data_IF_672369546239
#
_entry.id   IF_672369546239
#
_cell.length_a   1.000
_cell.length_b   1.000
_cell.length_c   1.000
_cell.angle_alpha   90.00
_cell.angle_beta   90.00
_cell.angle_gamma   90.00
#
_symmetry.space_group_name_H-M   'P 1'
#
loop_
_entity.id
_entity.type
_entity.pdbx_description
1 polymer ?
#
# COMPACT_ATOMS: atom_id res chain seq x y z
N UNK A 1 32.55 9.71 -13.34
CA UNK A 1 31.57 10.95 -12.94
C UNK A 1 30.52 11.25 -13.55
N UNK A 2 28.75 10.97 -13.68
CA UNK A 2 27.93 11.06 -14.72
C UNK A 2 27.64 11.85 -13.84
N UNK A 3 27.28 13.30 -14.55
CA UNK A 3 26.67 14.23 -14.11
C UNK A 3 25.30 14.46 -13.76
N UNK A 4 24.50 14.69 -12.59
CA UNK A 4 22.90 14.07 -13.06
C UNK A 4 22.22 15.35 -13.35
N UNK A 5 21.80 15.36 -14.09
CA UNK A 5 20.57 16.27 -15.24
C UNK A 5 19.75 16.63 -14.39
N UNK A 6 19.25 17.78 -13.62
CA UNK A 6 18.61 18.12 -12.93
C UNK A 6 17.29 18.70 -13.93
N UNK A 7 16.12 17.50 -13.74
CA UNK A 7 15.11 17.18 -14.31
C UNK A 7 14.00 18.67 -14.35
N UNK A 8 14.00 19.95 -14.43
CA UNK A 8 13.13 20.88 -14.45
C UNK A 8 11.83 20.09 -14.76
N UNK A 9 10.81 19.90 -13.90
CA UNK A 9 9.70 19.82 -13.81
C UNK A 9 8.92 20.81 -13.87
N UNK A 10 7.96 21.19 -15.49
CA UNK A 10 6.65 22.05 -15.11
C UNK A 10 5.94 21.17 -15.11
N UNK A 11 5.28 21.60 -13.45
CA UNK A 11 4.02 21.34 -13.28
C UNK A 11 2.68 22.15 -13.68
N UNK A 12 1.81 21.38 -14.01
CA UNK A 12 0.24 22.30 -14.58
C UNK A 12 0.66 23.42 -13.23
N UNK A 13 -0.05 24.37 -13.56
CA UNK A 13 -0.35 25.58 -13.01
C UNK A 13 -1.66 25.52 -12.13
N UNK A 14 -1.53 24.75 -10.89
CA UNK A 14 -2.73 24.98 -10.13
C UNK A 14 -2.55 24.32 -8.47
N UNK A 15 -3.13 24.92 -8.01
CA UNK A 15 -2.96 25.37 -6.83
C UNK A 15 -2.90 23.67 -6.17
N UNK A 16 -1.81 23.54 -5.40
CA UNK A 16 -1.31 22.56 -4.64
C UNK A 16 -2.21 21.87 -3.82
N UNK A 17 -2.97 21.00 -3.57
CA UNK A 17 -3.87 20.83 -2.37
C UNK A 17 -3.01 20.84 -1.37
N UNK A 18 -3.70 21.14 -0.28
CA UNK A 18 -2.54 20.96 1.30
C UNK A 18 -3.36 20.04 2.14
N UNK A 19 -2.61 19.28 2.37
CA UNK A 19 -2.61 18.08 3.89
C UNK A 19 -3.67 18.86 4.50
N UNK A 20 -5.17 18.22 4.89
CA UNK A 20 -5.60 19.10 5.88
C UNK A 20 -5.13 18.78 7.42
N UNK A 21 -4.23 17.44 7.47
CA UNK A 21 -4.18 17.34 9.04
C UNK A 21 -2.29 17.08 9.14
N UNK A 22 -1.91 17.53 9.80
CA UNK A 22 -0.16 16.96 9.86
C UNK A 22 -0.43 15.32 10.47
N UNK A 23 0.77 14.84 10.19
CA UNK A 23 0.71 13.77 10.34
C UNK A 23 1.88 13.46 11.89
N UNK A 24 0.63 12.82 12.92
CA UNK A 24 0.89 12.79 14.16
C UNK A 24 1.27 11.13 14.74
N UNK A 25 2.18 10.82 14.32
CA UNK A 25 2.52 9.14 15.18
C UNK A 25 1.94 8.87 16.58
N UNK A 26 1.23 8.15 16.67
CA UNK A 26 1.06 7.23 18.15
C UNK A 26 1.83 6.15 18.48
N UNK A 27 2.78 6.31 17.82
CA UNK A 27 3.60 4.87 18.16
C UNK A 27 4.64 4.94 17.44
N UNK A 28 6.64 4.32 18.02
CA UNK A 28 7.47 4.65 17.72
C UNK A 28 7.08 4.04 16.42
N UNK A 29 6.91 2.41 16.13
CA UNK A 29 7.01 2.40 14.60
C UNK A 29 6.33 2.67 13.52
N UNK A 30 4.96 3.52 14.00
CA UNK A 30 4.76 4.71 13.38
C UNK A 30 5.31 5.77 12.54
N UNK A 31 6.24 6.23 12.86
CA UNK A 31 7.04 7.45 13.22
C UNK A 31 8.28 6.83 12.42
N UNK A 32 9.00 5.24 12.48
CA UNK A 32 9.92 4.85 12.16
C UNK A 32 9.47 4.14 10.59
N UNK A 33 8.60 3.98 10.28
CA UNK A 33 7.95 3.41 9.11
C UNK A 33 7.33 4.96 8.26
N UNK A 34 7.17 5.87 8.44
CA UNK A 34 7.23 6.89 7.92
C UNK A 34 8.51 7.39 7.57
N UNK A 35 9.73 7.55 8.60
CA UNK A 35 10.81 7.55 8.38
C UNK A 35 11.59 7.03 7.08
N UNK A 36 11.44 5.56 7.13
CA UNK A 36 11.88 4.83 6.21
C UNK A 36 11.32 5.23 5.09
N UNK A 37 9.78 5.45 4.59
CA UNK A 37 9.31 5.92 3.48
C UNK A 37 9.82 7.32 2.83
N UNK A 38 10.33 7.70 3.67
CA UNK A 38 10.76 9.01 3.05
C UNK A 38 12.25 9.03 2.65
N UNK A 39 13.36 7.68 3.23
CA UNK A 39 14.24 7.58 2.32
C UNK A 39 14.49 7.71 0.57
N UNK A 40 15.58 8.28 0.85
CA UNK A 40 15.46 8.20 -0.69
C UNK A 40 16.52 7.24 -1.46
N UNK A 41 16.72 6.27 -1.03
CA UNK A 41 17.77 5.58 -0.73
C UNK A 41 16.45 3.60 -1.62
N UNK A 42 15.78 4.05 -0.27
CA UNK A 42 14.71 2.68 -0.57
C UNK A 42 13.65 3.07 -1.52
N UNK A 43 13.42 1.85 -2.33
CA UNK A 43 12.73 1.82 -3.09
C UNK A 43 11.60 1.15 -3.39
N UNK A 44 11.78 -0.18 -2.23
CA UNK A 44 11.09 -1.10 -1.87
C UNK A 44 11.04 -1.23 -0.51
N UNK A 45 8.76 -1.24 0.23
CA UNK A 45 9.33 -1.23 1.64
C UNK A 45 7.75 -2.44 1.18
N UNK A 46 8.72 -3.35 2.20
CA UNK A 46 7.61 -4.44 2.93
C UNK A 46 7.74 -4.35 4.23
N UNK A 47 5.91 -4.38 4.61
CA UNK A 47 5.63 -3.55 6.07
C UNK A 47 4.45 -4.74 6.65
N UNK A 48 5.02 -5.57 7.47
CA UNK A 48 3.97 -6.73 7.86
C UNK A 48 3.43 -6.07 9.04
N UNK A 49 2.40 -6.38 9.42
CA UNK A 49 1.46 -6.45 10.77
C UNK A 49 0.13 -6.54 10.99
N UNK A 50 -0.33 -6.76 12.61
CA UNK A 50 -1.91 -6.71 12.65
C UNK A 50 -2.66 -5.78 12.36
N UNK A 51 -3.74 -6.15 11.97
CA UNK A 51 -4.69 -5.02 11.61
C UNK A 51 -4.63 -3.73 12.59
N UNK A 52 -5.50 -2.84 12.52
CA UNK A 52 -5.25 -1.32 13.38
C UNK A 52 -4.06 -0.76 13.65
N UNK A 53 -2.95 -0.99 12.80
CA UNK A 53 -1.47 -0.96 13.36
C UNK A 53 -1.21 0.88 12.69
N UNK A 54 -2.30 1.06 11.58
CA UNK A 54 -1.81 2.19 10.94
C UNK A 54 -1.61 1.64 9.51
N UNK A 55 -0.71 0.74 9.53
CA UNK A 55 0.54 1.23 8.04
C UNK A 55 0.00 1.49 6.78
N UNK A 56 -1.94 0.84 6.32
CA UNK A 56 -2.34 2.06 5.39
C UNK A 56 -2.65 3.40 4.95
N UNK A 57 -2.92 4.46 6.77
CA UNK A 57 -2.72 5.48 6.81
C UNK A 57 -1.34 6.26 6.54
N UNK A 58 -0.14 5.56 7.20
CA UNK A 58 0.81 5.90 7.28
C UNK A 58 1.38 6.14 5.79
N UNK A 59 1.26 4.98 5.02
CA UNK A 59 1.88 4.75 3.95
C UNK A 59 1.04 5.89 3.02
N UNK A 60 -0.01 6.05 2.80
CA UNK A 60 -0.98 6.70 1.95
C UNK A 60 -0.51 8.72 2.33
N UNK A 61 -0.47 8.86 3.64
CA UNK A 61 0.13 9.79 4.54
C UNK A 61 1.42 10.43 3.66
N UNK A 62 1.92 9.95 3.53
CA UNK A 62 3.68 9.83 3.47
C UNK A 62 3.73 10.04 1.52
N UNK A 63 2.96 9.57 1.24
CA UNK A 63 2.65 9.15 -0.60
C UNK A 63 2.09 10.82 -0.91
N UNK A 64 1.10 10.83 -0.39
CA UNK A 64 0.74 12.27 -0.71
C UNK A 64 1.11 13.65 -0.13
N UNK A 65 1.96 13.34 1.07
CA UNK A 65 2.92 14.33 1.37
C UNK A 65 4.08 14.50 0.31
N UNK A 66 4.70 13.29 -0.29
CA UNK A 66 5.93 13.38 -1.46
C UNK A 66 4.81 13.77 -2.99
N UNK A 67 3.72 12.84 -3.19
CA UNK A 67 3.05 13.76 -4.32
C UNK A 67 2.91 15.40 -4.47
N UNK A 68 2.19 15.37 -3.36
CA UNK A 68 1.70 17.02 -3.47
C UNK A 68 3.15 17.93 -3.18
N UNK A 69 3.74 17.82 -3.20
CA UNK A 69 5.25 18.37 -2.70
C UNK A 69 5.84 18.77 -3.79
N UNK A 70 6.37 19.64 -4.62
CA UNK A 70 7.17 20.19 -5.82
C UNK A 70 8.66 19.52 -5.44
N UNK A 71 8.91 18.95 -6.78
CA UNK A 71 10.44 18.40 -7.15
C UNK A 71 11.16 17.14 -6.05
N UNK A 72 9.81 16.45 -5.53
CA UNK A 72 10.40 14.76 -5.60
C UNK A 72 10.26 14.34 -6.23
N UNK A 73 10.06 14.38 -7.38
CA UNK A 73 10.07 13.22 -8.63
C UNK A 73 8.48 12.06 -8.51
N UNK A 74 7.78 12.54 -7.85
CA UNK A 74 6.40 11.62 -7.83
C UNK A 74 5.57 12.43 -8.44
N UNK A 75 4.68 11.96 -9.31
CA UNK A 75 3.33 12.75 -9.85
C UNK A 75 2.25 12.18 -9.23
N UNK A 76 2.40 10.82 -8.82
CA UNK A 76 0.88 10.14 -8.59
C UNK A 76 0.90 9.12 -7.41
N UNK A 77 -0.03 8.53 -7.06
CA UNK A 77 -0.42 7.57 -6.16
C UNK A 77 -1.15 6.74 -6.58
N UNK A 78 -0.47 5.53 -6.84
CA UNK A 78 -1.22 4.40 -7.13
C UNK A 78 -1.61 3.38 -6.00
N UNK A 79 -2.72 2.89 -6.02
CA UNK A 79 -3.35 1.89 -4.71
C UNK A 79 -4.11 1.09 -5.13
N UNK A 80 -3.00 -0.34 -4.65
CA UNK A 80 -3.98 -1.57 -5.12
C UNK A 80 -3.96 -2.24 -4.28
N UNK A 81 -5.85 -2.98 -4.36
CA UNK A 81 -6.39 -3.47 -2.92
C UNK A 81 -6.34 -5.28 -3.75
N UNK A 82 -5.26 -6.35 -3.41
CA UNK A 82 -6.02 -7.47 -4.21
C UNK A 82 -7.20 -8.54 -3.66
N UNK A 83 -7.70 -7.44 -2.90
CA UNK A 83 -8.81 -8.71 -2.18
C UNK A 83 -10.32 -8.30 -3.34
N UNK A 84 -9.99 -7.55 -4.18
CA UNK A 84 -10.96 -7.73 -5.16
C UNK A 84 -11.12 -9.24 -5.88
N UNK A 85 -11.24 -10.24 -5.59
CA UNK A 85 -11.40 -11.78 -6.74
C UNK A 85 -11.92 -11.39 -7.33
N UNK A 86 -11.77 -10.29 -9.03
CA UNK A 86 -12.43 -10.32 -10.45
C UNK A 86 -12.46 -11.83 -10.69
N UNK A 87 -13.35 -12.83 -10.14
CA UNK A 87 -13.16 -14.05 -10.60
C UNK A 87 -13.53 -14.61 -11.85
N UNK A 88 -12.39 -15.50 -12.07
CA UNK A 88 -12.14 -16.71 -13.31
C UNK A 88 -12.34 -15.21 -14.74
N UNK A 89 -11.10 -14.93 -15.03
CA UNK A 89 -11.01 -13.65 -16.37
C UNK A 89 -12.04 -14.22 -17.43
N UNK A 90 -12.40 -15.21 -17.91
CA UNK A 90 -13.53 -15.64 -18.58
C UNK A 90 -14.82 -15.40 -18.21
N UNK A 91 -15.73 -15.07 -17.40
CA UNK A 91 -16.70 -15.11 -16.74
C UNK A 91 -17.00 -13.63 -16.47
N UNK A 92 -16.21 -12.35 -16.74
CA UNK A 92 -17.39 -10.94 -16.85
C UNK A 92 -17.72 -10.63 -18.20
N UNK A 93 -18.80 -10.86 -18.57
CA UNK A 93 -19.07 -9.60 -19.36
C UNK A 93 -19.45 -8.26 -18.79
N UNK A 94 -19.01 -7.67 -18.32
CA UNK A 94 -18.80 -6.39 -17.75
C UNK A 94 -20.00 -5.26 -19.06
N UNK A 95 -20.81 -5.16 -18.01
CA UNK A 95 -21.81 -3.66 -18.21
C UNK A 95 -20.65 -2.68 -17.39
N UNK A 96 -20.61 -1.70 -18.12
CA UNK A 96 -20.50 -0.69 -17.37
C UNK A 96 -20.58 -0.20 -16.07
N UNK A 97 -20.15 0.50 -15.12
CA UNK A 97 -20.47 0.50 -14.26
C UNK A 97 -20.98 0.21 -12.57
N UNK A 98 -20.53 -1.71 -13.09
CA UNK A 98 -20.82 -2.79 -11.70
C UNK A 98 -19.58 -2.37 -11.17
N UNK A 99 -18.41 -2.95 -11.91
CA UNK A 99 -16.79 -2.60 -11.62
C UNK A 99 -16.70 -1.66 -10.85
N UNK A 100 -17.04 -0.54 -11.04
CA UNK A 100 -16.72 1.18 -10.16
C UNK A 100 -17.53 0.61 -9.17
N UNK A 101 -18.01 0.44 -8.91
CA UNK A 101 -19.45 0.23 -7.73
C UNK A 101 -18.53 -1.19 -7.40
N UNK A 102 -18.43 -1.82 -7.27
CA UNK A 102 -17.42 -2.96 -6.58
C UNK A 102 -16.08 -2.82 -6.07
N UNK A 103 -15.16 -1.72 -6.99
CA UNK A 103 -14.07 -1.40 -6.17
C UNK A 103 -14.41 -0.66 -5.21
N UNK A 104 -14.78 0.30 -5.49
CA UNK A 104 -15.35 1.26 -4.24
C UNK A 104 -15.97 0.66 -2.74
N UNK A 105 -16.55 -0.25 -3.25
CA UNK A 105 -17.08 -1.17 -1.87
C UNK A 105 -15.91 -1.74 -1.64
N UNK A 106 -15.06 -2.20 -2.20
CA UNK A 106 -13.92 -2.90 -1.30
C UNK A 106 -12.64 -2.09 -1.00
N UNK A 107 -12.64 -0.43 -1.66
CA UNK A 107 -11.85 0.29 -1.57
C UNK A 107 -12.45 1.58 -0.48
N UNK A 108 -13.49 0.96 0.56
CA UNK A 108 -14.16 2.37 0.94
C UNK A 108 -13.55 2.54 2.50
N UNK A 109 -12.70 1.98 2.82
CA UNK A 109 -11.24 2.08 3.65
C UNK A 109 -10.24 3.15 3.38
N UNK A 110 -10.03 2.97 2.22
CA UNK A 110 -8.91 4.03 0.90
C UNK A 110 -9.53 4.92 0.82
N UNK A 111 -10.73 5.09 0.47
CA UNK A 111 -11.35 6.53 0.45
C UNK A 111 -11.48 7.42 1.55
N UNK A 112 -11.90 6.90 2.96
CA UNK A 112 -11.69 7.07 4.04
C UNK A 112 -10.66 7.60 4.59
N UNK A 113 -9.12 7.26 4.48
CA UNK A 113 -8.26 7.75 4.53
C UNK A 113 -7.95 8.57 4.12
N UNK A 114 -8.22 8.86 2.53
CA UNK A 114 -8.18 9.56 1.28
C UNK A 114 -8.65 11.11 2.60
N UNK A 115 -10.03 10.78 2.23
CA UNK A 115 -11.30 11.94 2.82
C UNK A 115 -10.40 12.71 4.26
N UNK A 116 -9.73 11.59 4.97
CA UNK A 116 -8.93 11.93 6.15
C UNK A 116 -8.33 13.16 6.27
N UNK A 117 -7.18 12.47 5.08
CA UNK A 117 -6.13 13.33 4.98
C UNK A 117 -6.02 14.73 4.03
N UNK A 118 -6.29 14.69 2.99
CA UNK A 118 -6.94 15.32 1.76
C UNK A 118 -8.07 16.29 1.87
N UNK A 119 -9.55 15.82 2.60
CA UNK A 119 -10.96 16.00 2.47
C UNK A 119 -11.29 15.45 0.96
N UNK A 120 -12.42 14.87 0.81
CA UNK A 120 -13.40 14.26 -0.11
C UNK A 120 -13.42 15.19 -1.29
N UNK A 121 -13.50 16.88 -0.99
CA UNK A 121 -13.48 17.07 -2.42
C UNK A 121 -12.04 17.06 -3.38
N UNK A 122 -10.86 16.89 -2.64
CA UNK A 122 -10.15 17.41 -3.34
C UNK A 122 -9.42 15.83 -3.35
N UNK A 123 -9.83 14.79 -2.98
CA UNK A 123 -9.61 13.43 -3.31
C UNK A 123 -10.39 12.57 -4.32
N UNK A 124 -11.82 13.47 -5.16
CA UNK A 124 -12.12 12.66 -6.09
C UNK A 124 -11.49 14.04 -6.81
N UNK A 125 -11.00 15.18 -6.85
CA UNK A 125 -10.38 16.05 -7.78
C UNK A 125 -9.28 15.33 -8.38
N UNK A 126 -8.46 15.03 -7.26
CA UNK A 126 -7.09 14.10 -7.65
C UNK A 126 -7.06 12.57 -8.30
N UNK A 127 -8.40 12.41 -8.15
CA UNK A 127 -8.73 10.49 -8.58
C UNK A 127 -9.20 11.13 -9.61
N UNK A 128 -9.96 12.21 -10.22
CA UNK A 128 -10.52 12.91 -11.55
C UNK A 128 -9.07 12.96 -12.23
N UNK A 129 -8.06 13.77 -11.68
CA UNK A 129 -6.94 14.07 -12.82
C UNK A 129 -6.09 13.04 -12.89
N UNK A 130 -6.36 11.71 -12.36
CA UNK A 130 -4.86 10.31 -13.09
C UNK A 130 -4.55 10.75 -11.25
N UNK A 131 -4.01 11.69 -10.70
CA UNK A 131 -3.32 12.06 -9.65
C UNK A 131 -3.14 10.82 -8.32
N UNK A 132 -4.14 10.14 -8.22
CA UNK A 132 -4.43 9.19 -7.13
C UNK A 132 -5.21 8.10 -8.32
N UNK A 133 -4.79 7.37 -8.44
CA UNK A 133 -5.43 5.39 -8.80
C UNK A 133 -5.70 5.07 -7.83
N UNK A 134 -7.04 4.10 -7.99
CA UNK A 134 -7.31 3.09 -6.94
C UNK A 134 -7.84 1.64 -8.32
N UNK A 135 -6.73 0.94 -7.78
CA UNK A 135 -7.49 0.07 -9.06
C UNK A 135 -7.14 -1.71 -8.52
N UNK A 136 -7.16 -2.52 -9.25
CA UNK A 136 -7.09 -4.10 -8.82
C UNK A 136 -5.47 -4.52 -9.54
N UNK A 137 -4.70 -5.76 -9.47
CA UNK A 137 -4.00 -6.05 -9.66
C UNK A 137 -3.41 -6.34 -10.84
N UNK A 138 -4.47 -6.45 -11.95
CA UNK A 138 -4.82 -6.69 -13.13
C UNK A 138 -4.54 -5.27 -14.14
N UNK A 139 -4.78 -3.96 -13.37
CA UNK A 139 -4.38 -2.37 -13.84
C UNK A 139 -3.26 -2.54 -14.47
N UNK A 140 -2.25 -3.42 -13.36
CA UNK A 140 -0.57 -2.68 -13.50
C UNK A 140 -0.23 -4.06 -14.64
N UNK A 141 -0.68 -4.54 -14.91
CA UNK A 141 -0.20 -5.61 -16.30
C UNK A 141 0.07 -4.98 -17.87
N UNK A 142 1.45 -4.71 -18.10
CA UNK A 142 1.84 -4.01 -19.02
C UNK A 142 1.84 -2.60 -19.16
N UNK A 143 1.60 -2.12 -17.78
CA UNK A 143 2.29 -0.60 -17.45
C UNK A 143 3.79 -0.26 -16.90
N UNK A 144 4.31 0.36 -17.25
CA UNK A 144 5.32 1.03 -16.62
C UNK A 144 5.10 1.97 -15.56
N UNK A 145 5.84 1.67 -14.12
CA UNK A 145 5.43 3.17 -13.02
C UNK A 145 6.76 3.68 -12.68
N UNK A 146 6.71 4.74 -13.24
CA UNK A 146 7.35 5.79 -13.09
C UNK A 146 6.73 6.80 -12.52
N UNK A 147 8.05 7.68 -11.62
CA UNK A 147 7.21 8.91 -10.83
C UNK A 147 6.51 8.49 -10.20
N UNK A 148 5.64 7.63 -9.43
CA UNK A 148 4.75 7.08 -8.76
C UNK A 148 5.14 6.71 -7.61
N UNK A 149 3.96 6.74 -6.50
CA UNK A 149 4.43 5.76 -5.72
C UNK A 149 3.06 4.52 -5.76
N UNK A 150 3.43 3.34 -5.28
CA UNK A 150 2.58 2.40 -5.71
C UNK A 150 2.20 1.66 -4.08
N UNK A 151 1.37 1.46 -3.47
CA UNK A 151 0.91 1.19 -2.56
C UNK A 151 -0.02 -0.62 -2.81
N UNK A 152 0.35 -1.44 -2.54
CA UNK A 152 -0.11 -3.07 -2.84
C UNK A 152 -0.40 -3.27 -0.78
N UNK A 153 -1.60 -3.14 -0.47
CA UNK A 153 -2.38 -3.45 0.23
C UNK A 153 -3.05 -4.59 0.48
N UNK A 154 -3.35 -5.36 1.80
CA UNK A 154 -3.87 -6.60 1.81
C UNK A 154 -2.87 -7.21 1.08
N UNK A 155 -1.71 -7.47 1.13
CA UNK A 155 -0.63 -8.41 -0.25
C UNK A 155 -0.41 -9.72 0.21
N UNK A 156 -0.79 -9.91 1.57
CA UNK A 156 -0.97 -11.28 2.09
C UNK A 156 -2.03 -12.58 1.15
N UNK A 157 -2.82 -11.79 0.50
CA UNK A 157 -3.85 -12.53 -0.40
C UNK A 157 -3.10 -12.69 -1.90
N UNK A 158 -1.93 -11.72 -2.18
CA UNK A 158 -1.46 -12.19 -3.47
C UNK A 158 -0.08 -13.41 -3.49
N UNK A 159 -0.17 -14.10 -4.61
CA UNK A 159 0.35 -15.16 -4.95
C UNK A 159 1.84 -14.95 -5.04
N UNK A 160 2.89 -15.82 -5.26
CA UNK A 160 4.44 -15.10 -5.36
C UNK A 160 4.33 -14.66 -6.65
N UNK A 161 3.67 -15.05 -7.74
CA UNK A 161 3.33 -14.81 -9.83
C UNK A 161 3.33 -13.46 -9.62
N UNK A 162 1.82 -13.20 -9.09
CA UNK A 162 1.88 -11.86 -9.03
C UNK A 162 2.55 -10.06 -7.96
N UNK A 163 2.82 -11.01 -7.18
CA UNK A 163 3.71 -10.28 -6.49
C UNK A 163 5.40 -9.95 -7.59
N UNK A 164 5.77 -10.82 -7.66
CA UNK A 164 6.63 -10.63 -8.35
C UNK A 164 6.30 -9.97 -10.07
N UNK A 165 5.78 -10.24 -10.11
CA UNK A 165 5.19 -9.07 -11.79
C UNK A 165 5.12 -7.98 -11.20
N UNK A 166 4.48 -7.55 -10.29
CA UNK A 166 4.31 -6.20 -9.75
C UNK A 166 5.59 -5.43 -9.55
N UNK A 167 6.46 -5.84 -9.02
CA UNK A 167 7.67 -5.69 -8.08
C UNK A 167 9.06 -5.17 -9.63
N UNK A 168 8.74 -6.32 -10.58
CA UNK A 168 9.31 -6.30 -11.32
C UNK A 168 9.18 -4.96 -12.47
N UNK A 169 8.40 -4.13 -11.90
CA UNK A 169 7.95 -3.17 -13.08
C UNK A 169 8.40 -1.74 -12.18
N UNK A 170 8.73 -1.59 -10.96
CA UNK A 170 9.53 -0.65 -10.86
C UNK A 170 10.69 -0.07 -11.20
N UNK A 171 10.15 1.48 -11.53
CA UNK A 171 11.50 2.09 -12.50
C UNK A 171 12.26 2.95 -11.38
N UNK A 172 13.68 3.93 -11.96
CA UNK A 172 14.23 4.53 -11.16
C UNK A 172 13.53 5.86 -10.06
N UNK A 173 12.17 6.00 -10.93
CA UNK A 173 11.54 6.98 -10.50
C UNK A 173 10.21 6.59 -9.36
N UNK A 174 10.12 5.30 -8.90
CA UNK A 174 8.95 4.59 -8.11
C UNK A 174 9.77 4.40 -7.15
N UNK A 175 8.73 4.17 -6.01
CA UNK A 175 9.03 3.86 -4.91
C UNK A 175 7.42 3.01 -4.29
N UNK A 176 7.70 1.09 -4.19
CA UNK A 176 6.82 0.84 -3.95
C UNK A 176 6.65 -0.23 -2.09
N UNK A 177 5.38 0.64 -1.70
CA UNK A 177 5.24 -0.59 -0.32
C UNK A 177 4.20 -1.51 -0.84
N UNK A 178 4.79 -2.17 -0.04
CA UNK A 178 3.70 -4.16 -0.20
C UNK A 178 3.81 -4.21 1.65
N UNK A 179 2.37 -4.17 2.13
CA UNK A 179 2.10 -4.18 3.21
C UNK A 179 0.84 -5.62 3.29
N UNK A 180 1.06 -5.83 4.48
CA UNK A 180 -0.24 -7.24 4.87
C UNK A 180 -0.43 -7.43 5.94
N UNK A 181 -0.84 -8.34 6.66
CA UNK A 181 -0.77 -9.27 7.87
C UNK A 181 -1.28 -10.55 7.26
N UNK A 182 -0.02 -11.63 7.61
CA UNK A 182 -0.16 -12.84 7.38
C UNK A 182 -0.60 -13.60 8.05
N UNK A 183 -1.25 -12.89 9.29
CA UNK A 183 -2.57 -13.30 10.49
C UNK A 183 -3.85 -13.88 9.36
N UNK A 184 -4.06 -13.11 8.16
CA UNK A 184 -5.48 -12.67 7.26
C UNK A 184 -4.83 -13.04 6.10
N UNK A 185 -4.25 -14.12 6.23
CA UNK A 185 -4.28 -14.78 4.72
C UNK A 185 -5.32 -15.69 4.14
N UNK A 186 -6.63 -15.27 4.50
CA UNK A 186 -8.00 -16.01 3.82
C UNK A 186 -7.71 -16.22 2.65
N UNK A 187 -7.04 -16.35 1.49
CA UNK A 187 -7.10 -17.00 0.14
C UNK A 187 -6.01 -18.18 0.62
N UNK A 188 -5.52 -18.31 1.15
CA UNK A 188 -4.70 -19.63 1.98
C UNK A 188 -5.56 -20.23 3.01
N UNK A 189 -6.50 -20.31 3.28
CA UNK A 189 -6.86 -21.28 4.18
C UNK A 189 -7.31 -22.72 3.56
N UNK A 190 -6.95 -23.64 4.54
CA UNK A 190 -7.49 -24.69 3.98
C UNK A 190 -7.76 -25.31 5.51
N UNK A 191 -9.01 -26.17 5.68
CA UNK A 191 -9.80 -26.57 6.89
C UNK A 191 -9.48 -25.78 8.25
N UNK A 192 -9.81 -24.97 7.90
CA UNK A 192 -9.82 -23.74 9.20
C UNK A 192 -7.95 -22.88 9.18
N UNK A 193 -7.41 -24.02 8.81
CA UNK A 193 -6.06 -23.27 9.00
C UNK A 193 -5.42 -22.53 7.91
N UNK A 194 -5.15 -21.62 8.13
CA UNK A 194 -4.57 -20.51 7.52
C UNK A 194 -2.50 -20.68 7.42
N UNK A 195 -2.47 -21.15 5.59
CA UNK A 195 -1.19 -21.64 4.76
C UNK A 195 -0.45 -19.95 4.21
N UNK A 196 0.00 -19.49 5.47
CA UNK A 196 0.39 -18.05 5.22
C UNK A 196 1.89 -18.47 4.07
N UNK A 197 2.28 -19.37 4.44
CA UNK A 197 3.58 -19.53 3.32
C UNK A 197 3.55 -19.69 1.89
N UNK A 198 1.89 -19.99 1.76
CA UNK A 198 1.47 -19.95 0.10
C UNK A 198 1.16 -17.80 -0.13
N UNK A 199 1.39 -17.33 0.52
CA UNK A 199 1.21 -16.28 0.00
C UNK A 199 2.74 -15.60 -0.46
N UNK A 200 2.34 -14.80 -1.55
CA UNK A 200 3.48 -14.49 -2.30
C UNK A 200 4.06 -13.20 -1.29
N UNK A 201 3.44 -12.90 -0.27
CA UNK A 201 4.03 -11.35 0.53
C UNK A 201 4.81 -12.65 1.47
N UNK A 202 4.78 -13.70 1.88
CA UNK A 202 5.36 -14.55 3.08
C UNK A 202 6.73 -14.61 1.84
N UNK A 203 6.66 -15.00 0.86
CA UNK A 203 7.56 -15.45 0.48
C UNK A 203 8.86 -14.11 -0.47
N UNK A 204 8.10 -13.22 -0.78
CA UNK A 204 9.01 -11.76 -0.76
C UNK A 204 9.94 -11.59 0.92
N UNK A 205 9.36 -11.22 1.67
CA UNK A 205 9.38 -10.87 2.83
C UNK A 205 10.50 -11.44 2.71
N UNK A 206 10.77 -12.90 3.04
CA UNK A 206 11.86 -13.52 3.21
C UNK A 206 12.82 -13.67 2.37
N UNK A 207 12.77 -13.53 0.55
CA UNK A 207 13.80 -13.68 -0.13
C UNK A 207 14.66 -12.38 0.10
N UNK A 208 14.01 -11.26 0.03
CA UNK A 208 14.58 -9.41 -0.48
C UNK A 208 15.42 -9.14 1.04
N UNK A 209 15.39 -10.19 2.43
CA UNK A 209 16.09 -9.92 3.41
C UNK A 209 17.58 -9.34 3.24
N UNK A 210 18.38 -8.36 3.37
CA UNK A 210 19.08 -7.86 2.90
C UNK A 210 19.36 -7.33 1.48
N UNK A 211 18.65 -6.84 0.93
CA UNK A 211 18.69 -6.29 -0.69
C UNK A 211 18.57 -5.19 -0.83
N UNK A 212 19.68 -4.70 -0.93
CA UNK A 212 19.92 -2.98 -0.98
C UNK A 212 18.68 -2.46 -2.45
N UNK A 213 18.32 -1.09 -1.11
CA UNK A 213 16.85 -0.39 -1.84
C UNK A 213 15.73 -0.92 -0.80
N UNK A 214 15.42 -2.14 -0.58
CA UNK A 214 14.67 -2.88 0.40
C UNK A 214 14.53 -2.61 1.86
N UNK A 215 13.65 -2.23 2.17
CA UNK A 215 13.43 -1.93 3.73
C UNK A 215 12.37 -3.06 3.88
N UNK A 216 12.29 -3.84 5.07
CA UNK A 216 11.59 -3.98 5.92
C UNK A 216 10.79 -3.70 7.16
N UNK A 217 9.65 -3.56 7.61
CA UNK A 217 9.08 -3.02 8.61
C UNK A 217 7.92 -3.61 9.37
N UNK A 218 8.05 -3.74 10.76
CA UNK A 218 7.26 -5.02 11.68
C UNK A 218 6.52 -4.11 12.81
N UNK A 219 5.17 -4.47 12.27
CA UNK A 219 4.42 -3.85 13.64
C UNK A 219 3.88 -5.02 14.47
N UNK A 220 4.10 -4.62 15.74
CA UNK A 220 3.73 -5.35 16.78
C UNK A 220 2.38 -5.16 17.46
N UNK A 221 2.21 -5.97 18.45
CA UNK A 221 0.64 -5.34 18.93
C UNK A 221 0.64 -4.61 19.31
N UNK A 222 1.55 -3.85 20.11
CA UNK A 222 1.74 -2.31 21.24
C UNK A 222 1.38 -1.36 20.04
N UNK A 223 1.29 -1.15 18.78
CA UNK A 223 1.26 -0.62 17.87
C UNK A 223 -0.73 -0.33 17.15
N UNK A 224 -1.28 -1.28 18.12
CA UNK A 224 -2.40 -1.29 17.45
C UNK A 224 -2.83 -0.39 18.12
N UNK A 225 -3.41 0.54 17.38
CA UNK A 225 -4.45 2.06 18.16
C UNK A 225 -5.87 1.68 18.43
N UNK A 226 -6.54 0.78 17.54
CA UNK A 226 -7.84 0.57 18.35
C UNK A 226 -8.34 0.70 19.31
N UNK A 227 -9.65 0.66 20.05
CA UNK A 227 -9.80 0.60 21.23
C UNK A 227 -9.33 -0.52 21.99
N UNK A 228 -9.23 0.03 23.48
CA UNK A 228 -8.66 -1.20 24.24
C UNK A 228 -9.29 -2.41 24.61
N UNK A 229 -10.43 -2.28 24.44
CA UNK A 229 -11.04 -3.58 23.92
C UNK A 229 -10.39 -5.10 22.73
N UNK A 230 -10.75 -4.00 22.00
CA UNK A 230 -9.97 -4.74 20.58
C UNK A 230 -8.54 -5.36 20.88
N UNK A 231 -7.99 -5.05 21.47
CA UNK A 231 -6.34 -4.88 22.03
C UNK A 231 -6.45 -6.61 22.85
N UNK A 232 -7.58 -5.99 23.77
CA UNK A 232 -7.46 -7.91 24.44
C UNK A 232 -8.01 -8.42 23.60
N UNK A 233 -9.27 -8.77 22.85
CA UNK A 233 -9.75 -9.18 21.81
C UNK A 233 -8.69 -9.94 20.80
N UNK A 234 -7.55 -8.92 20.20
CA UNK A 234 -7.00 -10.17 19.44
C UNK A 234 -5.66 -10.49 20.17
N UNK A 235 -5.35 -10.38 21.41
CA UNK A 235 -4.68 -10.95 22.29
C UNK A 235 -4.95 -12.51 22.59
N UNK A 236 -6.14 -12.76 23.09
CA UNK A 236 -6.72 -14.36 23.19
C UNK A 236 -7.03 -15.15 21.98
N UNK A 237 -6.83 -14.46 20.36
CA UNK A 237 -7.13 -15.11 19.43
C UNK A 237 -5.88 -15.37 18.72
N UNK A 238 -4.51 -14.41 19.28
CA UNK A 238 -3.42 -14.78 18.91
C UNK A 238 -2.06 -16.06 19.62
N UNK A 239 -2.80 -16.22 20.73
CA UNK A 239 -1.68 -17.42 21.53
C UNK A 239 -1.95 -18.20 20.81
N UNK A 240 -2.54 -18.68 19.71
CA UNK A 240 -2.73 -20.19 19.15
C UNK A 240 -1.94 -20.38 17.69
N UNK A 241 -1.41 -19.20 17.03
CA UNK A 241 -0.41 -19.06 15.87
C UNK A 241 0.17 -17.79 15.57
N UNK A 242 1.49 -18.61 16.31
CA UNK A 242 2.61 -17.95 16.08
C UNK A 242 3.45 -17.35 14.88
N UNK A 243 3.59 -16.84 14.21
CA UNK A 243 4.00 -16.24 12.79
C UNK A 243 5.23 -16.67 12.54
N UNK A 244 6.30 -17.62 12.01
CA UNK A 244 7.84 -17.31 12.18
C UNK A 244 7.98 -16.55 10.69
N UNK A 245 8.46 -15.24 11.01
CA UNK A 245 9.13 -14.51 9.99
C UNK A 245 10.41 -14.72 9.93
#
# INVERSE_FOLDING_TARGET
MAQKKQRVYKSPIGAIPKIVNNFESKTLNQKIFYDIIGEEETQLILCHGIAGTGKTYVSIYKALQDVLRRGTGYDKLIIINPTVDVGNEDKFGYLPGELDKKIQQYNESTFTILDKIIGKAKAGKMIQEGKIEIGVLNFLRGTNLENCYVILDEAQNVSPMQIKTIMTRISHDCKMIIQGDLSQCDKYKTNGVTNYEKSGFYDVWNRLKGIEGVNHMEFNRDDCIRHPLVKRILKTYEDEHEIKL
#
